data_IF_338111568619
#
_entry.id   IF_338111568619
#
_cell.length_a   1.000
_cell.length_b   1.000
_cell.length_c   1.000
_cell.angle_alpha   90.00
_cell.angle_beta   90.00
_cell.angle_gamma   90.00
#
_symmetry.space_group_name_H-M   'P 1'
#
loop_
_entity.id
_entity.type
_entity.pdbx_description
1 polymer ?
#
# COMPACT_ATOMS: atom_id res chain seq x y z
N UNK A 1 11.24 5.24 24.61
CA UNK A 1 11.59 4.84 23.29
C UNK A 1 10.67 5.34 22.26
N UNK A 2 9.48 5.05 22.40
CA UNK A 2 8.28 5.24 21.52
C UNK A 2 8.39 6.97 21.27
N UNK A 3 8.38 7.46 21.69
CA UNK A 3 8.93 9.07 20.84
C UNK A 3 9.71 8.80 20.06
N UNK A 4 11.08 8.56 20.44
CA UNK A 4 11.84 8.61 20.12
C UNK A 4 12.07 7.88 18.10
N UNK A 5 11.41 6.72 18.43
CA UNK A 5 11.03 5.66 16.71
C UNK A 5 10.08 6.43 15.88
N UNK A 6 8.97 6.80 16.78
CA UNK A 6 8.03 7.60 15.90
C UNK A 6 8.51 8.71 15.38
N UNK A 7 9.45 9.82 16.24
CA UNK A 7 10.61 10.98 15.59
C UNK A 7 11.14 10.31 14.80
N UNK A 8 12.17 8.99 14.76
CA UNK A 8 12.82 8.85 13.96
C UNK A 8 11.86 8.27 12.27
N UNK A 9 10.75 8.05 12.61
CA UNK A 9 10.15 7.43 11.64
C UNK A 9 10.00 8.74 10.34
N UNK A 10 8.85 9.47 11.17
CA UNK A 10 8.32 10.76 10.67
C UNK A 10 9.73 11.47 10.11
N UNK A 11 10.78 11.43 10.94
CA UNK A 11 12.12 12.42 10.07
C UNK A 11 12.58 11.84 8.47
N UNK A 12 12.63 10.31 9.12
CA UNK A 12 12.90 9.89 7.89
C UNK A 12 11.87 9.55 6.29
N UNK A 13 10.70 9.67 6.72
CA UNK A 13 9.69 9.50 5.51
C UNK A 13 9.78 11.42 5.31
N UNK A 14 9.65 12.33 5.65
CA UNK A 14 10.19 13.69 5.43
C UNK A 14 11.11 14.43 5.03
N UNK A 15 12.63 13.80 5.03
CA UNK A 15 13.72 14.05 4.43
C UNK A 15 13.41 13.07 3.05
N UNK A 16 13.02 12.01 3.04
CA UNK A 16 12.80 11.48 2.05
C UNK A 16 12.21 11.86 0.91
N UNK A 17 10.58 12.37 1.38
CA UNK A 17 10.08 13.35 0.39
C UNK A 17 10.58 14.49 0.22
N UNK A 18 11.33 15.43 0.78
CA UNK A 18 12.20 16.59 0.87
C UNK A 18 13.51 16.06 -0.46
N UNK A 19 14.03 15.23 0.01
CA UNK A 19 15.12 14.72 -1.32
C UNK A 19 14.63 14.56 -2.55
N UNK A 20 13.25 13.58 -2.86
CA UNK A 20 12.60 13.45 -3.89
C UNK A 20 12.39 14.91 -4.49
N UNK A 21 11.81 15.79 -3.81
CA UNK A 21 11.89 17.39 -4.27
C UNK A 21 12.88 17.75 -4.57
N UNK A 22 13.67 18.18 -3.92
CA UNK A 22 15.28 18.47 -4.20
C UNK A 22 15.78 17.95 -5.56
N UNK A 23 15.93 16.59 -5.46
CA UNK A 23 16.62 16.36 -6.61
C UNK A 23 15.52 15.90 -7.48
N UNK A 24 14.29 16.83 -7.54
CA UNK A 24 13.76 17.24 -9.18
C UNK A 24 13.15 16.04 -9.75
N UNK A 25 13.04 14.84 -8.74
CA UNK A 25 12.65 13.79 -9.12
C UNK A 25 10.89 13.35 -9.61
N UNK A 26 10.58 14.53 -8.66
CA UNK A 26 8.71 14.62 -8.81
C UNK A 26 8.66 15.34 -10.09
N UNK A 27 9.09 16.25 -10.67
CA UNK A 27 9.27 16.48 -12.27
C UNK A 27 9.46 15.87 -13.22
N UNK A 28 10.24 14.98 -13.10
CA UNK A 28 10.02 13.49 -14.73
C UNK A 28 8.87 12.98 -14.19
N UNK A 29 8.32 12.97 -13.18
CA UNK A 29 6.55 11.47 -12.40
C UNK A 29 5.30 13.12 -13.01
N UNK A 30 5.81 14.20 -13.80
CA UNK A 30 4.68 15.05 -13.75
C UNK A 30 3.54 15.08 -12.32
N UNK A 31 3.86 14.89 -11.16
CA UNK A 31 2.74 15.53 -10.49
C UNK A 31 2.36 16.77 -10.16
N UNK A 32 0.86 16.80 -10.47
CA UNK A 32 -0.08 17.82 -9.93
C UNK A 32 0.20 18.46 -8.81
N UNK A 33 -0.50 19.66 -8.81
CA UNK A 33 -1.48 20.10 -7.25
C UNK A 33 -2.17 19.16 -6.94
N UNK A 34 -2.67 18.43 -8.15
CA UNK A 34 -3.86 18.14 -7.37
C UNK A 34 -3.05 16.41 -6.98
N UNK A 35 -2.24 15.91 -7.07
CA UNK A 35 -1.77 14.85 -6.76
C UNK A 35 -0.75 15.08 -5.27
N UNK A 36 -0.27 16.35 -5.06
CA UNK A 36 -0.22 16.63 -3.64
C UNK A 36 -1.27 16.73 -2.87
N UNK A 37 -2.44 17.57 -3.73
CA UNK A 37 -3.77 17.72 -2.27
C UNK A 37 -4.74 16.48 -2.32
N UNK A 38 -4.33 15.47 -3.00
CA UNK A 38 -4.74 13.75 -2.74
C UNK A 38 -3.85 13.38 -1.73
N UNK A 39 -2.27 13.52 -1.90
CA UNK A 39 -1.56 12.72 -0.82
C UNK A 39 -1.67 13.76 0.19
N UNK A 40 -1.91 14.32 0.82
CA UNK A 40 -1.90 15.53 1.39
C UNK A 40 -3.59 14.76 2.52
N UNK A 41 -4.32 15.22 1.65
CA UNK A 41 -5.79 14.84 2.07
C UNK A 41 -6.02 13.37 2.70
N UNK A 42 -5.70 12.31 1.71
CA UNK A 42 -4.70 10.84 2.23
C UNK A 42 -4.14 10.71 3.81
N UNK A 43 -3.10 11.51 3.76
CA UNK A 43 -2.52 11.36 4.75
C UNK A 43 -3.17 12.25 6.15
N UNK A 44 -4.00 13.21 6.20
CA UNK A 44 -4.44 13.49 6.92
C UNK A 44 -5.83 12.72 7.65
N UNK A 45 -6.35 12.03 6.64
CA UNK A 45 -7.81 11.34 6.99
C UNK A 45 -7.12 9.73 7.39
N UNK A 46 -5.83 9.45 7.25
CA UNK A 46 -5.43 8.33 7.61
C UNK A 46 -4.78 8.78 9.23
N UNK A 47 -4.49 9.50 9.58
CA UNK A 47 -3.67 9.55 10.75
C UNK A 47 -4.84 10.73 11.88
N UNK A 48 -6.07 10.98 11.30
CA UNK A 48 -6.87 12.21 12.49
C UNK A 48 -7.97 11.66 12.32
N UNK A 49 -8.54 10.35 11.42
CA UNK A 49 -9.96 9.75 11.46
C UNK A 49 -9.53 8.37 11.39
N UNK A 50 -9.13 7.82 10.36
CA UNK A 50 -9.33 6.17 10.03
C UNK A 50 -8.14 5.35 11.34
N UNK A 51 -7.02 5.67 11.64
CA UNK A 51 -6.65 4.62 12.43
C UNK A 51 -6.87 4.89 13.77
N UNK A 52 -7.46 6.13 14.15
CA UNK A 52 -8.13 6.79 15.34
C UNK A 52 -9.39 5.86 16.20
N UNK A 53 -9.97 6.41 14.64
CA UNK A 53 -11.49 5.03 14.55
C UNK A 53 -11.51 4.12 15.01
N UNK A 54 -10.41 3.12 14.02
CA UNK A 54 -10.25 1.48 14.26
C UNK A 54 -9.67 1.38 15.57
N UNK A 55 -9.29 2.08 16.06
CA UNK A 55 -8.46 2.22 17.10
C UNK A 55 -9.46 2.07 18.58
N UNK A 56 -9.99 3.33 18.75
CA UNK A 56 -11.62 3.37 18.96
C UNK A 56 -12.38 2.14 19.18
N UNK A 57 -12.73 1.79 17.98
CA UNK A 57 -13.93 1.26 17.69
C UNK A 57 -13.35 -0.51 18.02
N UNK A 58 -12.24 -0.51 17.95
CA UNK A 58 -11.23 -1.93 18.49
C UNK A 58 -11.42 -2.24 19.75
N UNK A 59 -10.62 -1.26 20.12
CA UNK A 59 -10.30 -1.22 21.88
C UNK A 59 -11.82 -1.61 22.89
N UNK A 60 -12.45 -0.51 21.80
CA UNK A 60 -14.37 -0.61 22.86
C UNK A 60 -15.02 -2.02 22.71
N UNK A 61 -14.67 -2.63 21.56
CA UNK A 61 -15.13 -3.66 20.91
C UNK A 61 -14.89 -5.03 21.57
N UNK A 62 -13.01 -5.22 21.46
CA UNK A 62 -12.35 -5.96 22.38
C UNK A 62 -12.72 -6.09 24.32
N UNK A 63 -12.30 -4.46 24.65
CA UNK A 63 -12.69 -4.74 25.97
C UNK A 63 -14.25 -5.16 26.39
N UNK A 64 -15.45 -5.17 25.54
CA UNK A 64 -16.43 -5.66 25.94
C UNK A 64 -16.51 -6.99 25.60
N UNK A 65 -15.89 -7.58 24.29
CA UNK A 65 -15.99 -8.60 24.49
C UNK A 65 -15.17 -9.74 24.75
N UNK A 66 -13.99 -9.12 25.36
CA UNK A 66 -12.68 -10.29 25.85
C UNK A 66 -12.21 -9.45 26.73
N UNK A 67 -12.79 -9.03 27.99
CA UNK A 67 -12.17 -8.12 28.96
C UNK A 67 -10.69 -8.14 29.83
N UNK A 68 -10.90 -9.87 29.79
CA UNK A 68 -9.50 -10.56 30.67
C UNK A 68 -8.58 -10.70 29.68
N UNK A 69 -8.61 -10.04 28.30
CA UNK A 69 -7.37 -10.22 27.56
C UNK A 69 -6.47 -9.33 27.23
N UNK A 70 -7.12 -8.43 27.69
CA UNK A 70 -5.91 -7.12 27.62
C UNK A 70 -4.59 -7.54 28.38
N UNK A 71 -3.81 -7.20 27.72
CA UNK A 71 -2.39 -7.25 28.12
C UNK A 71 -2.11 -8.56 28.27
N UNK A 72 -2.65 -9.81 27.89
CA UNK A 72 -2.60 -11.08 27.80
C UNK A 72 -0.85 -11.55 27.97
N UNK A 73 -0.78 -11.40 26.69
CA UNK A 73 0.52 -11.93 25.70
C UNK A 73 1.63 -10.82 26.05
N UNK A 74 1.63 -9.95 27.25
CA UNK A 74 2.88 -8.96 27.45
C UNK A 74 4.05 -9.31 27.99
N UNK A 75 4.16 -10.77 28.20
CA UNK A 75 4.89 -12.00 28.67
C UNK A 75 5.83 -12.31 27.77
N UNK A 76 5.40 -12.62 26.63
CA UNK A 76 5.79 -12.76 25.54
C UNK A 76 6.70 -11.83 24.61
N UNK A 77 6.46 -10.55 25.02
CA UNK A 77 7.20 -9.23 24.57
C UNK A 77 8.46 -8.93 25.50
N UNK A 78 8.34 -9.15 26.96
CA UNK A 78 9.15 -9.22 28.10
C UNK A 78 10.22 -10.52 28.07
N UNK A 79 9.75 -11.66 27.93
CA UNK A 79 10.65 -12.75 27.47
C UNK A 79 11.25 -13.11 25.93
N UNK A 80 10.80 -12.89 25.04
CA UNK A 80 10.96 -13.30 23.78
C UNK A 80 10.20 -12.17 22.80
N UNK A 81 10.86 -11.03 23.04
CA UNK A 81 11.03 -10.06 22.05
C UNK A 81 11.05 -9.96 20.51
N UNK A 82 12.43 -11.12 20.12
CA UNK A 82 12.88 -10.92 19.42
C UNK A 82 11.71 -12.03 18.08
N UNK A 83 11.77 -13.70 18.73
CA UNK A 83 11.05 -14.50 18.24
C UNK A 83 9.22 -13.37 18.42
N UNK A 84 9.02 -12.67 18.92
CA UNK A 84 7.37 -11.98 19.10
C UNK A 84 7.51 -11.39 18.16
N UNK A 85 8.48 -10.58 17.88
CA UNK A 85 8.98 -9.38 16.80
C UNK A 85 8.76 -10.13 14.94
N UNK A 86 9.29 -11.33 15.37
CA UNK A 86 9.27 -11.86 13.59
C UNK A 86 8.21 -12.75 13.62
N UNK A 87 7.54 -13.09 14.32
CA UNK A 87 6.55 -13.73 14.21
C UNK A 87 5.33 -12.83 14.36
N UNK A 88 5.10 -11.78 14.65
CA UNK A 88 4.13 -10.60 14.36
C UNK A 88 4.46 -10.26 12.90
N UNK A 89 5.34 -10.26 12.56
CA UNK A 89 5.78 -9.16 11.17
C UNK A 89 5.30 -10.26 9.83
N UNK A 90 5.84 -11.31 10.18
CA UNK A 90 5.69 -12.95 9.04
C UNK A 90 4.37 -12.58 9.10
N UNK A 91 2.99 -13.03 10.21
CA UNK A 91 1.77 -13.11 9.88
C UNK A 91 1.32 -11.52 9.57
N UNK A 92 1.30 -10.65 9.93
CA UNK A 92 1.03 -9.20 9.92
C UNK A 92 1.23 -9.53 7.96
N UNK A 93 2.48 -9.17 7.70
CA UNK A 93 2.66 -9.45 5.78
C UNK A 93 1.89 -10.59 5.12
N UNK A 94 1.58 -11.71 5.77
CA UNK A 94 0.95 -12.40 5.28
C UNK A 94 -0.39 -12.18 5.25
N UNK A 95 -1.13 -11.70 6.04
CA UNK A 95 -2.45 -10.96 5.78
C UNK A 95 -2.08 -9.76 5.24
N UNK A 96 -1.89 -8.96 5.09
CA UNK A 96 -1.73 -8.09 3.79
C UNK A 96 -1.49 -8.38 2.73
N UNK A 97 -0.51 -8.95 2.28
CA UNK A 97 -0.10 -9.99 0.90
C UNK A 97 -1.16 -10.46 0.32
N UNK A 98 -1.94 -11.23 1.44
CA UNK A 98 -4.06 -12.19 0.86
C UNK A 98 -4.37 -11.29 0.22
N UNK A 99 -4.67 -10.11 1.31
CA UNK A 99 -5.94 -9.32 1.29
C UNK A 99 -5.23 -8.18 -0.38
N UNK A 100 -4.11 -8.28 -0.32
CA UNK A 100 -3.87 -7.67 -1.29
C UNK A 100 -3.71 -8.33 -2.74
N UNK A 101 -3.39 -9.44 -3.18
CA UNK A 101 -3.84 -10.37 -3.30
C UNK A 101 -5.52 -10.12 -4.07
N UNK A 102 -5.78 -10.57 -3.08
CA UNK A 102 -6.95 -10.72 -3.20
C UNK A 102 -8.10 -9.48 -4.43
N UNK A 103 -7.25 -8.13 -3.94
CA UNK A 103 -7.60 -6.66 -4.52
C UNK A 103 -7.18 -7.01 -5.96
N UNK A 104 -6.34 -7.41 -5.62
CA UNK A 104 -5.51 -7.46 -7.60
C UNK A 104 -5.77 -8.85 -8.25
N UNK A 105 -6.96 -10.25 -7.47
CA UNK A 105 -6.55 -11.29 -8.32
C UNK A 105 -7.97 -11.30 -9.04
N UNK A 106 -7.93 -12.37 -9.81
CA UNK A 106 -9.40 -12.48 -10.89
C UNK A 106 -10.51 -12.28 -9.78
N UNK A 107 -11.76 -12.29 -10.90
CA UNK A 107 -13.12 -11.77 -10.31
C UNK A 107 -13.61 -13.27 -9.44
N UNK A 108 -13.63 -13.10 -8.29
CA UNK A 108 -14.57 -14.37 -7.89
C UNK A 108 -15.95 -15.10 -8.61
N UNK A 109 -16.02 -16.28 -8.49
CA UNK A 109 -17.41 -16.69 -8.65
C UNK A 109 -18.39 -16.33 -7.93
N UNK A 110 -18.38 -15.91 -7.21
CA UNK A 110 -19.49 -16.18 -5.57
C UNK A 110 -19.98 -14.43 -5.45
N UNK A 111 -21.18 -14.29 -5.84
CA UNK A 111 -21.23 -12.86 -6.22
C UNK A 111 -21.18 -11.63 -4.89
N UNK A 112 -20.90 -12.35 -3.29
CA UNK A 112 -20.85 -11.55 -2.15
C UNK A 112 -19.61 -11.33 -2.00
N UNK A 113 -18.17 -12.16 -2.64
CA UNK A 113 -17.37 -12.17 -2.60
C UNK A 113 -16.71 -11.04 -4.06
N UNK A 114 -17.39 -10.90 -4.78
CA UNK A 114 -17.26 -10.19 -5.80
C UNK A 114 -17.36 -8.38 -5.33
N UNK A 115 -18.53 -8.47 -4.73
CA UNK A 115 -18.64 -7.18 -4.16
C UNK A 115 -17.39 -6.66 -3.05
N UNK A 116 -16.90 -8.08 -2.45
CA UNK A 116 -16.15 -7.58 -1.19
C UNK A 116 -14.73 -6.86 -1.80
N UNK A 117 -14.71 -7.74 -3.09
CA UNK A 117 -13.66 -7.11 -3.83
C UNK A 117 -13.45 -6.18 -4.66
N UNK A 118 -14.61 -5.85 -4.89
CA UNK A 118 -15.03 -4.09 -5.69
C UNK A 118 -14.91 -3.58 -4.91
N UNK A 119 -15.15 -3.37 -3.40
CA UNK A 119 -14.74 -2.39 -2.35
C UNK A 119 -13.55 -2.67 -2.25
N UNK A 120 -12.64 -3.70 -1.98
CA UNK A 120 -11.03 -3.54 -1.77
C UNK A 120 -10.76 -2.46 -3.55
N UNK A 121 -11.36 -3.03 -4.32
CA UNK A 121 -10.39 -2.73 -5.38
C UNK A 121 -10.60 -0.26 -5.60
N UNK A 122 -12.01 -0.65 -5.06
CA UNK A 122 -12.35 0.65 -4.85
C UNK A 122 -11.64 1.73 -4.03
N UNK A 123 -11.35 0.82 -2.80
CA UNK A 123 -10.77 1.86 -1.98
C UNK A 123 -8.84 1.60 -1.74
N UNK A 124 -8.46 1.07 -3.02
CA UNK A 124 -7.02 0.96 -2.89
C UNK A 124 -6.73 1.16 -4.27
N UNK A 125 -7.60 1.83 -5.49
CA UNK A 125 -7.62 2.89 -6.59
C UNK A 125 -7.09 4.15 -6.34
N UNK A 126 -7.14 4.51 -5.48
CA UNK A 126 -6.33 6.22 -5.62
C UNK A 126 -4.82 5.76 -4.89
N UNK A 127 -4.29 4.75 -4.63
CA UNK A 127 -2.60 4.18 -4.37
C UNK A 127 -2.46 3.50 -5.52
N UNK A 128 -2.78 3.21 -6.67
CA UNK A 128 -2.76 2.90 -7.87
C UNK A 128 -2.60 3.96 -8.96
N UNK A 129 -3.37 5.45 -8.71
CA UNK A 129 -3.49 6.64 -9.37
C UNK A 129 -1.98 7.07 -9.57
N UNK A 130 -1.06 6.65 -9.41
CA UNK A 130 0.28 7.68 -9.52
C UNK A 130 0.44 8.29 -10.94
N UNK A 131 0.90 9.26 -10.48
CA UNK A 131 1.44 10.28 -11.38
C UNK A 131 0.45 11.19 -12.71
N UNK A 132 0.02 11.78 -12.06
CA UNK A 132 -1.12 12.80 -12.97
C UNK A 132 -1.81 12.34 -14.30
N UNK A 133 -2.07 13.21 -15.24
CA UNK A 133 -2.84 13.09 -16.34
C UNK A 133 -2.34 12.09 -17.51
N UNK A 134 -0.92 12.26 -17.59
CA UNK A 134 -0.16 11.95 -18.81
C UNK A 134 -0.03 9.92 -18.86
N UNK A 135 -0.44 9.37 -17.92
CA UNK A 135 -0.22 8.32 -17.50
C UNK A 135 1.10 8.20 -17.70
N UNK A 136 2.14 8.49 -17.89
CA UNK A 136 3.72 8.46 -17.68
C UNK A 136 4.07 8.95 -16.27
N UNK A 137 3.34 8.39 -14.78
CA UNK A 137 3.49 9.20 -13.52
C UNK A 137 4.47 8.36 -13.09
N UNK A 138 5.18 8.38 -12.14
CA UNK A 138 5.88 7.43 -11.23
C UNK A 138 5.47 7.29 -9.72
N UNK A 139 5.84 6.71 -9.37
CA UNK A 139 5.98 6.06 -7.28
C UNK A 139 6.63 7.58 -6.76
N UNK A 140 6.15 7.55 -6.04
CA UNK A 140 6.93 8.48 -4.76
C UNK A 140 6.56 8.41 -3.55
N UNK A 141 7.94 8.54 -2.55
CA UNK A 141 7.53 8.62 -1.51
C UNK A 141 5.96 8.80 -0.56
N UNK A 142 6.00 10.18 -0.87
CA UNK A 142 4.32 10.87 -1.14
C UNK A 142 3.04 10.04 -1.41
N UNK A 143 3.36 9.00 -1.62
CA UNK A 143 2.13 8.12 -2.08
C UNK A 143 1.87 6.90 -1.07
N UNK A 144 2.57 6.81 -0.16
CA UNK A 144 2.89 5.34 0.66
C UNK A 144 2.04 5.33 1.80
N UNK A 145 1.40 6.47 1.87
CA UNK A 145 -0.17 6.60 2.32
C UNK A 145 -1.62 7.22 1.89
N UNK A 146 -1.23 7.03 0.52
CA UNK A 146 -2.60 7.43 -0.21
C UNK A 146 -3.22 6.21 -0.76
N UNK A 147 -4.05 6.21 0.04
CA UNK A 147 -5.19 5.34 -0.43
C UNK A 147 -5.98 5.40 -0.28
N UNK A 148 -7.61 4.89 -0.46
CA UNK A 148 -8.97 5.76 -0.77
C UNK A 148 -9.27 5.33 0.67
N UNK A 149 -10.51 6.16 1.17
CA UNK A 149 -11.07 6.76 2.22
C UNK A 149 -11.72 5.85 3.83
N UNK A 150 -11.71 3.98 2.58
CA UNK A 150 -11.80 3.24 3.73
C UNK A 150 -11.02 2.29 3.75
N UNK A 151 -9.92 2.37 2.97
CA UNK A 151 -8.89 1.11 3.02
C UNK A 151 -8.17 0.90 4.26
N UNK A 152 -7.94 1.97 5.33
CA UNK A 152 -7.34 1.45 6.33
C UNK A 152 -8.80 0.88 7.22
N UNK A 153 -9.55 1.23 7.20
CA UNK A 153 -11.24 0.95 7.80
C UNK A 153 -10.98 -0.63 7.56
N UNK A 154 -10.72 -1.08 6.67
CA UNK A 154 -11.05 -2.87 6.04
C UNK A 154 -9.46 -3.41 6.06
N UNK A 155 -8.52 -2.86 6.35
CA UNK A 155 -7.64 -3.91 6.05
C UNK A 155 -7.60 -4.95 7.22
N UNK A 156 -7.43 -5.80 7.18
CA UNK A 156 -7.25 -6.90 7.97
C UNK A 156 -5.84 -6.83 8.70
N UNK A 157 -4.99 -6.60 8.18
CA UNK A 157 -3.68 -6.43 8.89
C UNK A 157 -3.17 -5.45 10.23
N UNK A 158 -4.11 -4.37 9.70
CA UNK A 158 -4.07 -3.08 10.27
C UNK A 158 -5.01 -3.50 11.95
N UNK A 159 -6.42 -4.28 11.36
CA UNK A 159 -6.63 -5.17 12.32
C UNK A 159 -5.97 -5.80 13.76
N UNK A 160 -5.24 -7.01 13.00
CA UNK A 160 -4.10 -7.51 13.87
C UNK A 160 -3.37 -6.87 14.44
N UNK A 161 -2.58 -5.67 14.23
CA UNK A 161 -1.37 -4.94 14.45
C UNK A 161 -2.03 -4.15 15.75
N UNK A 162 -3.63 -3.31 15.74
CA UNK A 162 -4.69 -3.28 17.04
C UNK A 162 -4.62 -4.26 17.92
N UNK A 163 -5.01 -5.41 17.86
CA UNK A 163 -5.10 -6.89 18.57
C UNK A 163 -3.83 -7.17 18.69
N UNK A 164 -3.18 -7.02 18.86
CA UNK A 164 -1.47 -7.50 19.05
C UNK A 164 -1.42 -6.00 20.17
N UNK A 165 -1.84 -4.80 19.57
CA UNK A 165 -1.38 -4.07 20.79
C UNK A 165 -2.55 -4.00 21.67
N UNK A 166 -3.70 -4.43 21.77
CA UNK A 166 -4.80 -4.59 22.93
C UNK A 166 -4.49 -5.77 23.81
N UNK A 167 -3.41 -7.00 23.20
CA UNK A 167 -2.86 -7.57 23.71
C UNK A 167 -1.69 -7.92 24.40
N UNK A 168 -0.87 -6.32 25.01
CA UNK A 168 0.25 -5.76 25.25
C UNK A 168 1.28 -6.15 24.87
N UNK A 169 1.31 -6.46 23.58
CA UNK A 169 2.66 -6.26 22.94
C UNK A 169 2.88 -4.52 21.93
N UNK A 170 2.81 -4.48 22.89
CA UNK A 170 3.49 -2.59 22.52
C UNK A 170 4.46 -2.82 21.83
N UNK A 171 5.61 -2.75 22.52
CA UNK A 171 7.01 -2.73 21.67
C UNK A 171 7.44 -3.04 20.48
N UNK A 172 6.77 -4.55 20.63
CA UNK A 172 6.59 -5.49 18.60
C UNK A 172 5.44 -4.44 18.05
N UNK A 173 4.45 -4.51 18.62
CA UNK A 173 3.32 -3.39 17.83
C UNK A 173 3.90 -1.59 16.92
N UNK A 174 4.71 -1.02 17.94
CA UNK A 174 5.48 -0.01 17.86
C UNK A 174 6.52 -0.40 16.77
N UNK A 175 7.67 -1.17 17.29
CA UNK A 175 9.06 -1.69 16.16
C UNK A 175 8.66 -2.09 14.85
N UNK A 176 7.62 -2.84 14.77
CA UNK A 176 7.18 -3.99 13.90
C UNK A 176 6.28 -2.85 12.71
N UNK A 177 5.40 -1.87 13.22
CA UNK A 177 4.89 -0.98 12.14
C UNK A 177 5.72 0.07 12.01
N UNK A 178 6.74 0.35 12.47
CA UNK A 178 7.76 1.63 12.01
C UNK A 178 8.84 0.78 10.93
N UNK A 179 9.11 -0.44 11.37
CA UNK A 179 9.97 -0.86 10.08
C UNK A 179 9.47 -1.05 8.89
N UNK A 180 7.59 -1.68 8.67
CA UNK A 180 6.87 -2.02 7.88
C UNK A 180 6.78 -0.26 7.32
N UNK A 181 6.87 0.91 7.83
CA UNK A 181 6.59 1.82 7.28
C UNK A 181 7.82 2.68 6.41
N UNK A 182 9.10 2.49 7.08
CA UNK A 182 10.04 2.51 6.58
C UNK A 182 10.36 2.02 5.12
N UNK A 183 9.95 0.16 5.33
CA UNK A 183 10.10 -0.17 4.12
C UNK A 183 9.06 -0.07 3.09
N UNK A 184 7.82 0.06 3.19
CA UNK A 184 7.20 1.14 2.39
C UNK A 184 7.42 2.30 1.46
N UNK A 185 8.04 3.09 2.45
CA UNK A 185 8.90 4.47 2.38
C UNK A 185 9.55 3.95 1.29
N UNK A 186 10.52 3.10 1.44
CA UNK A 186 11.62 3.19 0.31
C UNK A 186 11.16 2.01 -0.83
N UNK A 187 10.41 1.47 -0.87
CA UNK A 187 9.60 0.78 -2.02
C UNK A 187 8.48 1.32 -2.80
N UNK A 188 8.54 2.50 -2.38
CA UNK A 188 7.94 3.94 -3.23
C UNK A 188 8.85 4.91 -3.98
N UNK A 189 10.02 5.21 -3.16
CA UNK A 189 11.20 6.40 -3.83
C UNK A 189 11.02 6.11 -5.07
N UNK A 190 10.92 7.24 -5.68
CA UNK A 190 10.89 7.35 -7.40
C UNK A 190 12.80 7.32 -7.93
N UNK A 191 13.29 6.67 -7.10
CA UNK A 191 14.67 6.06 -7.54
C UNK A 191 14.88 4.78 -7.05
N UNK A 192 14.55 4.24 -8.45
CA UNK A 192 14.52 2.80 -8.28
C UNK A 192 16.26 2.51 -7.91
N UNK A 193 16.69 1.92 -6.47
CA UNK A 193 18.05 2.38 -6.59
C UNK A 193 18.72 0.49 -6.32
N UNK A 194 18.07 -0.40 -6.31
CA UNK A 194 18.12 -1.78 -6.70
C UNK A 194 18.75 -1.63 -7.32
N UNK A 195 17.84 -1.25 -9.14
CA UNK A 195 18.73 -1.80 -10.20
C UNK A 195 19.65 -1.44 -10.16
N UNK A 196 20.64 -0.84 -9.62
CA UNK A 196 21.94 -0.62 -9.66
C UNK A 196 22.73 -1.62 -9.39
N UNK A 197 21.81 -2.71 -8.52
CA UNK A 197 22.95 -3.99 -7.67
C UNK A 197 22.06 -5.50 -8.71
N UNK A 198 21.05 -5.28 -9.31
CA UNK A 198 20.45 -6.14 -10.50
C UNK A 198 21.07 -5.63 -11.52
N UNK A 199 22.18 -5.00 -11.88
CA UNK A 199 22.39 -4.66 -12.98
C UNK A 199 23.91 -4.55 -12.82
N UNK A 200 24.84 -4.75 -11.84
CA UNK A 200 26.29 -4.29 -11.27
C UNK A 200 27.15 -5.57 -11.88
N UNK A 201 27.85 -4.48 -12.54
CA UNK A 201 29.20 -5.05 -12.69
C UNK A 201 29.77 -6.81 -12.96
N UNK A 202 29.71 -7.03 -11.53
CA UNK A 202 29.96 -8.40 -10.77
C UNK A 202 29.23 -9.04 -10.81
N UNK A 203 29.11 -10.15 -11.23
CA UNK A 203 28.23 -11.56 -11.06
C UNK A 203 27.49 -11.82 -9.56
N UNK A 204 28.61 -11.52 -8.45
CA UNK A 204 28.19 -11.99 -7.31
C UNK A 204 27.17 -10.78 -6.50
N UNK A 205 27.54 -9.62 -6.80
CA UNK A 205 26.24 -8.72 -6.73
C UNK A 205 25.01 -8.76 -7.13
N UNK A 206 24.81 -8.81 -8.63
CA UNK A 206 23.66 -9.56 -8.90
C UNK A 206 23.57 -11.17 -8.50
N UNK A 207 24.07 -12.02 -8.15
CA UNK A 207 23.35 -12.93 -7.76
C UNK A 207 22.88 -12.40 -6.22
N UNK A 208 23.05 -12.23 -5.20
CA UNK A 208 23.14 -11.52 -3.88
C UNK A 208 21.82 -10.87 -4.30
N UNK A 209 21.71 -9.52 -4.90
CA UNK A 209 20.68 -9.08 -4.81
C UNK A 209 19.46 -9.45 -4.92
N UNK A 210 19.30 -10.70 -6.57
CA UNK A 210 18.35 -11.20 -6.92
C UNK A 210 17.96 -12.59 -5.79
N UNK A 211 18.95 -13.57 -4.95
CA UNK A 211 18.61 -13.42 -4.09
C UNK A 211 17.77 -12.70 -2.23
N UNK A 212 17.96 -11.77 -2.38
CA UNK A 212 17.78 -10.83 -1.55
C UNK A 212 15.95 -10.66 -2.11
N UNK A 213 16.19 -10.05 -3.28
CA UNK A 213 14.54 -10.42 -3.85
C UNK A 213 13.02 -11.17 -4.32
N UNK A 214 14.42 -12.39 -3.38
CA UNK A 214 12.83 -13.24 -3.11
C UNK A 214 12.48 -13.57 -2.09
N UNK A 215 13.48 -12.89 -0.88
CA UNK A 215 12.93 -12.40 0.81
C UNK A 215 12.38 -11.30 0.80
N UNK A 216 12.51 -10.29 0.34
CA UNK A 216 12.74 -8.89 0.44
C UNK A 216 11.71 -8.01 -0.62
N UNK A 217 10.78 -7.24 -0.50
CA UNK A 217 10.42 -6.39 -1.43
C UNK A 217 11.15 -4.96 -1.79
N UNK A 218 11.49 -5.01 -3.22
CA UNK A 218 12.31 -3.81 -3.27
C UNK A 218 11.67 -2.70 -4.12
N UNK A 219 12.11 -1.33 -4.53
CA UNK A 219 11.51 -0.45 -5.24
C UNK A 219 11.29 -1.06 -6.69
N UNK A 220 11.90 -1.80 -7.31
CA UNK A 220 11.79 -2.33 -8.59
C UNK A 220 10.47 -3.42 -8.70
N UNK A 221 10.82 -4.17 -7.70
CA UNK A 221 9.29 -4.98 -7.87
C UNK A 221 8.51 -4.34 -7.36
N UNK A 222 7.37 -3.47 -6.57
CA UNK A 222 6.57 -2.87 -6.22
C UNK A 222 6.60 -1.67 -6.93
N UNK A 223 7.14 -1.13 -8.33
CA UNK A 223 7.19 -0.15 -9.31
C UNK A 223 6.12 -1.20 -10.28
N UNK A 224 6.71 -2.15 -10.51
CA UNK A 224 6.07 -3.24 -11.17
C UNK A 224 4.78 -3.40 -11.08
N UNK A 225 4.59 -3.94 -9.59
CA UNK A 225 3.01 -3.65 -9.15
C UNK A 225 2.53 -2.57 -9.40
N UNK A 226 2.79 -1.44 -9.38
CA UNK A 226 2.24 -0.26 -9.86
C UNK A 226 1.92 -0.05 -11.52
N UNK A 227 2.55 -0.66 -12.43
CA UNK A 227 2.95 -0.34 -13.48
C UNK A 227 1.29 -1.04 -14.15
N UNK A 228 1.71 -0.27 -15.41
CA UNK A 228 0.69 -1.15 -16.57
C UNK A 228 1.10 -2.29 -17.61
N UNK A 229 2.24 -2.68 -16.86
CA UNK A 229 2.53 -4.10 -17.29
C UNK A 229 1.92 -5.06 -17.56
N UNK A 230 2.53 -6.01 -17.73
CA UNK A 230 2.04 -7.99 -17.66
C UNK A 230 2.39 -8.10 -15.91
N UNK A 231 2.86 -7.39 -15.28
CA UNK A 231 3.31 -7.24 -14.01
C UNK A 231 2.52 -6.61 -13.45
N UNK A 232 1.94 -6.29 -13.53
CA UNK A 232 0.85 -4.96 -12.87
C UNK A 232 -0.40 -5.76 -11.08
N UNK A 233 -0.50 -7.19 -11.20
CA UNK A 233 -0.80 -7.68 -10.38
C UNK A 233 -0.19 -8.49 -9.62
N UNK A 234 1.60 -8.39 -9.77
CA UNK A 234 2.23 -9.02 -9.34
C UNK A 234 2.99 -8.47 -8.07
N UNK A 235 3.46 -8.78 -7.23
CA UNK A 235 4.50 -8.47 -5.97
C UNK A 235 3.42 -7.64 -5.04
N UNK A 236 2.54 -8.39 -4.69
CA UNK A 236 1.65 -7.86 -3.47
C UNK A 236 1.58 -7.51 -2.40
N UNK A 237 2.93 -7.86 -1.63
CA UNK A 237 4.06 -7.93 -0.13
C UNK A 237 4.20 -6.91 -0.06
N UNK A 238 4.15 -6.22 0.96
CA UNK A 238 4.64 -4.89 0.99
C UNK A 238 6.29 -4.72 1.09
N UNK A 239 6.47 -5.99 1.90
CA UNK A 239 8.06 -6.24 2.77
C UNK A 239 8.69 -7.52 2.42
N UNK A 240 8.19 -8.99 2.52
CA UNK A 240 8.37 -9.76 2.58
C UNK A 240 7.94 -10.51 1.41
N UNK A 241 8.80 -10.56 0.36
CA UNK A 241 8.67 -10.78 -1.50
C UNK A 241 8.70 -12.74 -1.18
N UNK A 242 9.25 -12.93 -0.11
CA UNK A 242 8.98 -14.40 -0.06
C UNK A 242 7.58 -15.50 -0.27
N UNK A 243 6.92 -14.57 0.23
CA UNK A 243 5.27 -14.82 -0.05
C UNK A 243 4.96 -14.60 -1.01
N UNK A 244 5.33 -14.12 -1.89
CA UNK A 244 4.99 -13.63 -3.28
C UNK A 244 5.49 -14.83 -4.07
N UNK A 245 6.85 -15.33 -3.75
CA UNK A 245 7.81 -16.80 -4.45
C UNK A 245 6.68 -18.14 -3.57
N UNK A 246 6.95 -18.15 -2.74
CA UNK A 246 6.57 -19.32 -1.94
C UNK A 246 5.02 -19.92 -2.05
N UNK A 247 4.07 -18.51 -2.12
CA UNK A 247 3.06 -19.01 -1.26
C UNK A 247 1.91 -18.21 -2.51
N UNK A 248 1.89 -16.63 -2.72
CA UNK A 248 1.17 -17.03 -3.77
C UNK A 248 1.07 -16.81 -5.10
N UNK A 249 2.57 -17.42 -5.23
CA UNK A 249 3.24 -17.28 -7.11
C UNK A 249 3.21 -16.15 -7.83
N UNK A 250 3.32 -15.01 -7.38
CA UNK A 250 3.04 -13.65 -7.50
C UNK A 250 4.74 -12.75 -8.07
N UNK A 251 5.09 -13.54 -7.36
CA UNK A 251 6.92 -12.94 -7.66
C UNK A 251 6.90 -12.68 -9.24
N UNK A 252 7.65 -10.96 -8.73
CA UNK A 252 8.34 -11.13 -10.76
C UNK A 252 9.67 -9.93 -10.20
N UNK A 253 10.74 -10.28 -10.48
CA UNK A 253 11.79 -9.76 -10.06
C UNK A 253 12.36 -9.35 -11.84
N UNK A 254 12.52 -8.01 -12.32
CA UNK A 254 12.75 -7.12 -13.44
C UNK A 254 13.70 -6.41 -13.33
N UNK A 255 14.63 -6.29 -14.45
CA UNK A 255 15.82 -5.50 -14.05
C UNK A 255 15.57 -3.81 -15.03
N UNK A 256 14.62 -3.63 -14.99
CA UNK A 256 14.47 -2.40 -15.70
C UNK A 256 13.24 -1.28 -15.04
N UNK A 257 12.87 -0.70 -15.04
CA UNK A 257 11.88 0.36 -14.90
C UNK A 257 10.75 0.15 -15.63
N UNK A 258 9.57 0.33 -14.86
CA UNK A 258 8.15 0.01 -16.14
C UNK A 258 8.07 1.25 -16.88
N UNK A 259 7.74 1.07 -17.90
CA UNK A 259 7.40 2.03 -18.83
C UNK A 259 6.21 3.19 -18.62
N UNK A 260 5.18 2.75 -17.84
CA UNK A 260 3.99 3.45 -17.24
C UNK A 260 3.68 3.02 -15.96
N UNK A 261 3.18 4.00 -15.29
CA UNK A 261 2.78 3.88 -13.89
C UNK A 261 0.94 4.13 -13.94
N UNK A 262 0.28 3.28 -12.71
CA UNK A 262 -0.88 4.11 -12.34
C UNK A 262 -1.95 3.42 -13.33
N UNK A 263 -3.10 3.47 -12.50
CA UNK A 263 -4.32 3.10 -13.45
C UNK A 263 -5.20 4.17 -14.26
N UNK A 264 -5.52 3.39 -14.72
CA UNK A 264 -6.52 4.48 -15.97
C UNK A 264 -7.67 5.63 -15.02
N UNK A 265 -7.37 6.60 -15.31
CA UNK A 265 -8.31 7.43 -14.84
C UNK A 265 -9.04 8.58 -15.90
N UNK A 266 -10.43 9.41 -15.74
CA UNK A 266 -10.85 9.66 -16.74
C UNK A 266 -10.38 11.05 -16.17
N UNK A 267 -11.02 12.34 -16.97
CA UNK A 267 -10.62 13.81 -16.66
C UNK A 267 -11.17 13.87 -15.51
N UNK A 268 -12.40 14.02 -14.91
CA UNK A 268 -12.96 15.04 -13.95
C UNK A 268 -12.61 13.83 -12.67
N UNK A 269 -12.26 12.88 -12.69
CA UNK A 269 -11.20 12.36 -11.30
C UNK A 269 -10.07 12.86 -11.44
N UNK A 270 -9.35 12.98 -12.61
CA UNK A 270 -7.87 13.57 -12.32
C UNK A 270 -8.05 15.34 -12.28
N UNK A 271 -8.95 15.57 -12.33
CA UNK A 271 -9.24 16.94 -11.94
C UNK A 271 -9.36 16.95 -10.58
N UNK A 272 -10.24 16.30 -9.87
CA UNK A 272 -11.10 16.63 -8.87
C UNK A 272 -10.53 15.54 -7.42
N UNK A 273 -9.78 16.33 -6.17
CA UNK A 273 -8.94 15.97 -5.13
C UNK A 273 -10.33 14.82 -4.88
N UNK A 274 -11.21 15.11 -3.69
CA UNK A 274 -12.53 14.39 -3.46
C UNK A 274 -13.09 13.39 -4.35
N UNK A 275 -12.83 13.34 -5.55
CA UNK A 275 -13.60 12.33 -6.47
C UNK A 275 -12.67 11.61 -6.44
N UNK A 276 -11.20 11.36 -6.25
CA UNK A 276 -10.25 10.77 -6.03
C UNK A 276 -9.71 9.90 -5.22
N UNK A 277 -10.25 10.69 -3.65
CA UNK A 277 -10.03 10.56 -2.74
C UNK A 277 -10.94 9.58 -1.95
N UNK A 278 -12.76 9.98 -2.07
CA UNK A 278 -13.53 9.73 -2.06
C UNK A 278 -14.29 8.81 -3.07
N UNK A 279 -13.37 8.33 -4.18
CA UNK A 279 -14.03 7.57 -5.09
C UNK A 279 -15.12 6.29 -4.37
N UNK A 280 -16.62 6.17 -4.79
CA UNK A 280 -17.27 5.41 -4.52
C UNK A 280 -17.87 4.88 -5.22
N UNK A 281 -17.89 4.82 -6.89
CA UNK A 281 -18.37 3.59 -7.26
C UNK A 281 -17.82 2.42 -7.43
N UNK A 282 -18.02 1.51 -6.23
CA UNK A 282 -17.84 0.06 -6.75
C UNK A 282 -18.33 -0.79 -7.76
N UNK A 283 -19.75 -0.12 -8.02
CA UNK A 283 -20.33 -0.84 -9.73
C UNK A 283 -19.57 -1.31 -10.52
N UNK A 284 -18.28 0.03 -10.94
CA UNK A 284 -17.38 -0.27 -11.98
C UNK A 284 -16.73 -1.58 -11.61
N UNK A 285 -16.34 -1.71 -10.86
CA UNK A 285 -15.54 -3.31 -10.62
C UNK A 285 -16.42 -4.25 -10.57
N UNK A 286 -17.50 -4.43 -11.06
CA UNK A 286 -19.00 -5.45 -11.03
C UNK A 286 -18.79 -5.67 -12.44
N UNK A 287 -19.16 -7.04 -12.36
CA UNK A 287 -19.53 -7.68 -13.66
C UNK A 287 -20.43 -6.74 -15.15
N UNK A 288 -20.46 -5.99 -15.70
CA UNK A 288 -20.40 -5.13 -16.80
C UNK A 288 -20.30 -3.77 -16.54
N UNK A 289 -19.90 -3.47 -15.35
CA UNK A 289 -19.65 -2.20 -14.89
C UNK A 289 -18.77 -1.32 -15.59
N UNK A 290 -17.64 -1.61 -16.00
CA UNK A 290 -17.13 -1.00 -16.82
C UNK A 290 -17.47 -0.58 -18.28
N UNK A 291 -18.52 -1.74 -19.15
CA UNK A 291 -19.41 -1.30 -19.69
C UNK A 291 -20.14 -0.18 -19.73
N UNK A 292 -21.44 -0.05 -18.59
CA UNK A 292 -21.92 0.72 -18.15
C UNK A 292 -21.71 2.01 -17.89
N UNK A 293 -20.00 2.33 -17.29
CA UNK A 293 -19.82 3.52 -17.26
C UNK A 293 -19.37 4.02 -18.13
N UNK A 294 -18.92 3.64 -19.58
CA UNK A 294 -18.32 3.45 -20.54
C UNK A 294 -19.33 4.02 -21.62
N UNK A 295 -20.75 3.71 -21.62
CA UNK A 295 -21.93 3.98 -22.16
C UNK A 295 -22.38 5.38 -21.45
N UNK A 296 -22.71 5.10 -20.05
CA UNK A 296 -22.97 6.64 -19.00
C UNK A 296 -21.98 7.92 -19.40
N UNK A 297 -20.56 7.82 -20.15
CA UNK A 297 -19.65 8.82 -20.49
C UNK A 297 -19.97 9.56 -21.89
N UNK A 298 -20.56 8.63 -22.93
CA UNK A 298 -20.60 8.66 -24.09
C UNK A 298 -21.80 9.15 -24.75
N UNK A 299 -23.28 8.93 -23.35
CA UNK A 299 -24.60 9.92 -23.42
C UNK A 299 -24.25 11.04 -22.43
N UNK A 300 -23.18 11.24 -21.72
CA UNK A 300 -22.97 12.39 -21.15
C UNK A 300 -22.36 13.63 -22.08
N UNK A 301 -21.15 13.07 -22.91
CA UNK A 301 -20.69 13.54 -23.99
C UNK A 301 -21.81 14.02 -24.97
N UNK A 302 -22.40 13.58 -25.57
CA UNK A 302 -23.29 13.20 -26.92
C UNK A 302 -24.50 14.69 -25.66
N UNK A 303 -24.94 14.45 -24.84
CA UNK A 303 -26.03 15.74 -24.83
C UNK A 303 -25.35 16.91 -23.75
N UNK A 304 -23.59 17.32 -24.03
CA UNK A 304 -23.25 18.34 -24.46
C UNK A 304 -22.57 19.12 -25.42
N UNK A 305 -22.29 18.07 -26.79
CA UNK A 305 -22.42 18.50 -27.96
C UNK A 305 -23.96 19.07 -28.63
#
# INVERSE_FOLDING_TARGET
MDQQLTTFVTVFIVLAAIWEVLAGRTRDGKKTRQDWKVAFLATLMMVVVQRPLVLLLLTLGLSGLFPGSAGSLAWLEEQYFWPTLIVFFCIEEFIHGSFHLFAHSRRPKNRLLQWVQAFYKMSHRPHHLAGGQDNKGQLSVTQTFVNGWAWWLIMPNYTFQLVCLYLGLVEVFLIGTAIKGIWAAQTHVNWNWDLYFHNHRWAWVRKTMWALAHVLTFPTQHHHHHSRGPNSARNVTSTLAIYDWLIFGTLAIEKEKPAMYGWRQNDDEANSVLKRYFFWDVRQYMPGGAAKAKKKREDKLAKAA
#
